data_IF_758296484145
#
_entry.id   IF_758296484145
#
_cell.length_a   1.000
_cell.length_b   1.000
_cell.length_c   1.000
_cell.angle_alpha   90.00
_cell.angle_beta   90.00
_cell.angle_gamma   90.00
#
_symmetry.space_group_name_H-M   'P 1'
#
loop_
_entity.id
_entity.type
_entity.pdbx_description
1 polymer ?
#
# COMPACT_ATOMS: atom_id res chain seq x y z
N UNK A 1 -22.15 -12.23 4.12
CA UNK A 1 -22.02 -13.37 3.27
C UNK A 1 -23.20 -14.26 2.83
N UNK A 2 -23.53 -14.73 1.50
CA UNK A 2 -24.69 -15.33 1.97
C UNK A 2 -24.56 -16.07 0.36
N UNK A 3 -25.38 -17.61 0.15
CA UNK A 3 -24.85 -18.61 -0.49
C UNK A 3 -25.88 -17.97 -1.82
N UNK A 4 -26.78 -17.44 -1.65
CA UNK A 4 -28.19 -16.80 -2.35
C UNK A 4 -27.88 -14.79 -2.07
N UNK A 5 -28.24 -14.55 -3.07
CA UNK A 5 -28.57 -12.58 -2.66
C UNK A 5 -27.69 -12.07 -3.99
N UNK A 6 -27.46 -11.11 -3.73
CA UNK A 6 -26.50 -10.13 -4.18
C UNK A 6 -25.21 -10.86 -4.81
N UNK A 7 -25.25 -10.54 -6.07
CA UNK A 7 -23.37 -11.14 -6.60
C UNK A 7 -22.05 -10.90 -5.12
N UNK A 8 -22.20 -9.99 -4.92
CA UNK A 8 -20.80 -9.50 -4.42
C UNK A 8 -20.98 -10.58 -2.79
N UNK A 9 -22.22 -10.45 -2.21
CA UNK A 9 -22.61 -11.35 -1.00
C UNK A 9 -22.62 -12.51 -1.28
N UNK A 10 -22.48 -13.24 -2.76
CA UNK A 10 -22.32 -14.42 -3.15
C UNK A 10 -20.87 -15.07 -3.27
N UNK A 11 -20.44 -14.10 -4.18
CA UNK A 11 -18.27 -14.22 -4.15
C UNK A 11 -18.20 -14.19 -3.08
N UNK A 12 -18.39 -13.29 -2.17
CA UNK A 12 -18.07 -13.16 -0.73
C UNK A 12 -17.83 -14.81 0.11
N UNK A 13 -19.65 -14.95 0.33
CA UNK A 13 -19.45 -16.59 0.46
C UNK A 13 -18.93 -17.67 -0.25
N UNK A 14 -18.22 -17.69 -1.26
CA UNK A 14 -17.33 -18.44 -1.88
C UNK A 14 -16.17 -18.25 -1.44
N UNK A 15 -15.46 -17.25 -1.31
CA UNK A 15 -14.11 -16.58 -0.77
C UNK A 15 -14.14 -17.53 0.43
N UNK A 16 -14.80 -17.28 1.37
CA UNK A 16 -14.88 -17.31 3.14
C UNK A 16 -14.88 -18.92 2.84
N UNK A 17 -15.92 -19.98 2.41
CA UNK A 17 -16.04 -20.86 2.54
C UNK A 17 -15.09 -21.51 1.87
N UNK A 18 -14.55 -21.63 0.87
CA UNK A 18 -14.03 -22.75 -0.19
C UNK A 18 -12.44 -22.28 -0.18
N UNK A 19 -11.67 -20.82 0.49
CA UNK A 19 -10.62 -20.51 0.22
C UNK A 19 -9.79 -19.92 1.76
N UNK A 20 -10.84 -19.17 2.42
CA UNK A 20 -10.31 -18.94 3.86
C UNK A 20 -10.69 -20.20 5.26
N UNK A 21 -11.45 -20.60 5.18
CA UNK A 21 -11.75 -21.69 5.85
C UNK A 21 -10.91 -22.92 5.83
N UNK A 22 -9.91 -22.84 4.72
CA UNK A 22 -9.06 -23.49 4.29
C UNK A 22 -7.71 -23.06 4.51
N UNK A 23 -7.03 -22.31 4.96
CA UNK A 23 -5.95 -21.61 4.96
C UNK A 23 -5.36 -21.00 6.20
N UNK A 24 -3.78 -21.23 6.64
CA UNK A 24 -3.56 -20.60 7.40
C UNK A 24 -2.59 -19.30 7.71
N UNK A 25 -2.66 -18.61 6.65
CA UNK A 25 -2.12 -17.48 6.45
C UNK A 25 -2.62 -16.81 5.15
N UNK A 26 -2.57 -15.51 5.05
CA UNK A 26 -3.54 -14.49 4.14
C UNK A 26 -2.46 -13.06 3.74
N UNK A 27 -2.38 -13.43 2.22
CA UNK A 27 -1.74 -12.04 1.90
C UNK A 27 -2.79 -11.18 0.92
N UNK A 28 -3.09 -10.15 1.23
CA UNK A 28 -4.25 -9.48 0.45
C UNK A 28 -3.68 -8.85 -0.61
N UNK A 29 -3.61 -8.69 -1.79
CA UNK A 29 -3.02 -7.82 -2.52
C UNK A 29 -4.12 -6.99 -3.21
N UNK A 30 -3.77 -5.27 -3.21
CA UNK A 30 -4.47 -4.21 -3.28
C UNK A 30 -3.87 -3.70 -4.20
N UNK A 31 -4.75 -2.45 -5.04
CA UNK A 31 -3.94 -1.56 -5.68
C UNK A 31 -5.09 0.05 -4.61
N UNK A 32 -4.10 1.23 -5.06
CA UNK A 32 -5.35 2.15 -4.95
C UNK A 32 -6.38 2.27 -6.03
N UNK A 33 -7.05 3.00 -5.66
CA UNK A 33 -8.55 3.26 -6.37
C UNK A 33 -8.32 3.77 -7.40
N UNK A 34 -9.23 3.55 -8.65
CA UNK A 34 -9.32 4.69 -10.03
C UNK A 34 -8.82 6.22 -9.00
N UNK A 35 -8.01 6.72 -9.85
CA UNK A 35 -7.15 8.03 -9.75
C UNK A 35 -6.57 8.12 -8.48
N UNK A 36 -5.85 7.26 -7.98
CA UNK A 36 -5.29 7.43 -6.18
C UNK A 36 -4.14 6.27 -6.72
N UNK A 37 -2.86 7.00 -6.60
CA UNK A 37 -1.84 6.14 -6.77
C UNK A 37 -1.55 6.27 -5.15
N UNK A 38 -1.13 4.74 -4.31
CA UNK A 38 -0.41 4.30 -3.22
C UNK A 38 0.72 3.54 -3.80
N UNK A 39 1.90 4.49 -2.66
CA UNK A 39 3.17 3.77 -2.70
C UNK A 39 3.08 2.68 -1.88
N UNK A 40 3.67 1.40 -2.84
CA UNK A 40 3.80 0.24 -1.51
C UNK A 40 3.91 0.15 -0.42
N UNK A 41 3.03 -0.34 0.54
CA UNK A 41 2.92 -0.25 1.82
C UNK A 41 2.07 -1.53 2.38
N UNK A 42 2.31 -1.92 3.49
CA UNK A 42 1.27 -3.06 3.78
C UNK A 42 0.43 -2.16 4.98
N UNK A 43 -0.65 -2.96 5.39
CA UNK A 43 -1.55 -2.56 6.36
C UNK A 43 -1.76 -4.22 7.05
N UNK A 44 -1.91 -3.66 8.36
CA UNK A 44 -1.88 -4.59 9.10
C UNK A 44 -2.63 -4.65 10.58
N UNK A 45 -3.41 -5.03 11.42
CA UNK A 45 -3.73 -4.96 12.85
C UNK A 45 -2.53 -5.39 13.27
N UNK A 46 -1.52 -4.93 14.19
CA UNK A 46 -0.34 -5.55 14.53
C UNK A 46 -0.51 -5.72 16.07
N UNK A 47 -1.23 -6.71 16.10
CA UNK A 47 -1.61 -7.62 17.77
C UNK A 47 -1.14 -8.68 17.66
N UNK A 48 -1.31 -9.34 16.65
CA UNK A 48 -1.02 -10.76 16.61
C UNK A 48 0.16 -10.93 15.84
N UNK A 49 1.75 -11.64 16.94
CA UNK A 49 2.88 -11.32 16.47
C UNK A 49 3.17 -12.29 15.04
N UNK A 50 2.14 -13.43 14.69
CA UNK A 50 2.41 -13.48 13.50
C UNK A 50 2.25 -13.18 12.71
N UNK A 51 1.22 -12.35 12.36
CA UNK A 51 0.63 -11.03 10.93
C UNK A 51 1.90 -10.12 11.81
N UNK A 52 2.47 -9.46 12.66
CA UNK A 52 4.09 -8.57 12.47
C UNK A 52 4.46 -9.43 11.85
N UNK A 53 5.21 -10.55 12.38
CA UNK A 53 6.65 -11.63 11.23
C UNK A 53 5.99 -11.36 10.00
N UNK A 54 4.69 -11.63 9.09
CA UNK A 54 4.89 -11.16 7.76
C UNK A 54 4.64 -10.19 7.41
N UNK A 55 4.27 -9.22 8.18
CA UNK A 55 4.62 -7.55 7.42
C UNK A 55 5.49 -7.01 7.81
N UNK A 56 6.43 -7.50 8.53
CA UNK A 56 8.13 -7.27 8.29
C UNK A 56 8.42 -7.48 7.37
N UNK A 57 8.10 -9.05 7.26
CA UNK A 57 9.06 -10.33 6.24
C UNK A 57 8.80 -9.87 4.66
N UNK A 58 7.67 -9.23 4.36
CA UNK A 58 7.10 -8.52 3.38
C UNK A 58 8.04 -7.55 2.82
N UNK A 59 8.65 -6.81 3.70
CA UNK A 59 9.59 -5.54 3.54
C UNK A 59 8.97 -4.53 2.74
N UNK A 60 7.52 -4.37 2.34
CA UNK A 60 7.64 -2.96 1.88
C UNK A 60 8.05 -1.51 2.88
N UNK A 61 7.90 -0.58 2.40
CA UNK A 61 9.00 0.58 3.17
C UNK A 61 7.83 0.89 4.62
N UNK A 62 7.08 0.37 4.17
CA UNK A 62 5.95 1.15 5.68
C UNK A 62 4.78 0.60 5.64
N UNK A 63 5.23 0.18 7.01
CA UNK A 63 4.00 -0.52 7.78
C UNK A 63 2.87 0.08 8.57
N UNK A 64 1.75 0.09 8.07
CA UNK A 64 0.35 1.25 8.84
C UNK A 64 -0.45 0.33 9.27
N UNK A 65 0.20 0.13 11.12
CA UNK A 65 -1.08 -0.52 12.00
C UNK A 65 -2.77 0.18 11.34
N UNK A 66 -3.51 -0.61 11.05
CA UNK A 66 -4.75 -0.55 10.54
C UNK A 66 -5.88 -1.36 11.18
N UNK A 67 -6.83 -0.36 12.18
CA UNK A 67 -7.68 -0.95 12.87
C UNK A 67 -8.40 -2.37 12.04
N UNK A 68 -8.61 -3.13 12.51
CA UNK A 68 -9.98 -3.76 11.71
C UNK A 68 -11.60 -3.49 11.11
N UNK A 69 -12.03 -3.32 10.26
CA UNK A 69 -13.59 -3.09 10.06
C UNK A 69 -14.25 -3.79 10.26
N UNK A 70 -15.64 -3.65 10.89
CA UNK A 70 -16.29 -4.85 10.43
C UNK A 70 -17.13 -5.31 9.06
N UNK A 71 -16.84 -6.60 9.01
CA UNK A 71 -17.59 -7.09 7.19
C UNK A 71 -16.17 -7.12 6.67
N UNK A 72 -15.21 -6.69 6.78
CA UNK A 72 -13.89 -7.36 6.10
C UNK A 72 -13.30 -8.11 6.33
N UNK A 73 -12.39 -8.60 4.95
CA UNK A 73 -11.54 -9.88 4.79
C UNK A 73 -10.39 -10.11 6.54
N UNK A 74 -10.19 -8.72 6.73
CA UNK A 74 -9.40 -8.76 7.75
C UNK A 74 -10.09 -9.58 9.19
N UNK A 75 -11.26 -8.15 9.22
CA UNK A 75 -12.06 -8.77 10.35
C UNK A 75 -12.25 -9.84 10.41
N UNK A 76 -12.95 -10.52 9.10
CA UNK A 76 -13.32 -12.29 9.53
C UNK A 76 -11.80 -13.11 9.79
N UNK A 77 -10.58 -12.92 9.09
CA UNK A 77 -9.66 -13.51 9.40
C UNK A 77 -8.80 -13.52 11.02
N UNK A 78 -9.07 -12.41 11.46
CA UNK A 78 -8.71 -12.19 12.55
C UNK A 78 -9.88 -13.16 13.82
N UNK A 79 -10.89 -12.93 13.24
CA UNK A 79 -12.10 -13.63 14.15
C UNK A 79 -12.06 -15.08 14.08
N UNK A 80 -11.10 -15.53 12.54
CA UNK A 80 -10.92 -17.15 12.77
C UNK A 80 -9.19 -17.49 13.55
N UNK A 81 -8.57 -16.29 13.85
CA UNK A 81 -7.23 -16.34 14.10
C UNK A 81 -5.92 -16.65 12.80
N UNK A 82 -6.82 -16.35 11.71
CA UNK A 82 -5.70 -16.57 10.71
C UNK A 82 -4.61 -15.33 10.53
N UNK A 83 -3.60 -15.42 10.87
CA UNK A 83 -2.90 -13.82 10.32
C UNK A 83 -2.96 -13.67 8.78
N UNK A 84 -3.26 -12.16 8.48
CA UNK A 84 -3.56 -11.52 7.49
C UNK A 84 -2.32 -10.18 7.05
N UNK A 85 -1.97 -10.29 6.19
CA UNK A 85 -1.68 -8.68 5.99
C UNK A 85 -2.17 -7.88 4.65
N UNK A 86 -2.38 -6.94 4.38
CA UNK A 86 -3.03 -6.46 2.76
C UNK A 86 -1.56 -5.57 2.56
N UNK A 87 -1.29 -6.04 1.51
CA UNK A 87 -0.52 -5.07 0.79
C UNK A 87 -0.94 -4.02 -0.41
N UNK A 88 -0.73 -3.15 -0.06
CA UNK A 88 -1.45 -2.09 -1.20
C UNK A 88 -0.34 -1.29 -1.87
N UNK A 89 -0.47 -0.83 -3.52
CA UNK A 89 0.66 -0.35 -3.85
C UNK A 89 0.26 0.09 -5.87
N UNK A 90 0.37 1.09 -6.17
CA UNK A 90 0.24 1.75 -7.30
C UNK A 90 -1.66 1.90 -7.36
N UNK A 91 -2.24 2.16 -8.92
CA UNK A 91 -3.27 2.36 -8.87
C UNK A 91 -4.21 1.99 -9.94
N UNK A 92 -5.79 1.67 -9.33
CA UNK A 92 -6.63 0.70 -10.16
C UNK A 92 -6.18 0.30 -11.88
N UNK A 93 -6.52 -0.04 -12.73
CA UNK A 93 -6.35 -0.58 -14.15
C UNK A 93 -4.90 0.40 -14.22
N UNK A 94 -4.13 -0.05 -13.56
CA UNK A 94 -2.42 0.16 -14.24
C UNK A 94 -1.73 -0.97 -13.96
N UNK A 95 -0.43 -0.90 -14.90
CA UNK A 95 0.64 -1.81 -14.55
C UNK A 95 1.34 -0.94 -13.90
N UNK A 96 2.31 -1.13 -13.03
CA UNK A 96 3.53 -0.09 -12.15
C UNK A 96 4.73 -1.71 -12.01
N UNK A 97 5.49 -1.41 -12.47
CA UNK A 97 6.55 -2.42 -12.13
C UNK A 97 7.28 -2.40 -11.17
N UNK A 98 7.31 -1.49 -10.30
CA UNK A 98 7.48 -1.25 -9.02
C UNK A 98 7.32 -1.73 -7.98
N UNK A 99 5.53 -1.81 -8.16
CA UNK A 99 4.72 -2.08 -7.46
C UNK A 99 4.66 -3.73 -7.42
N UNK A 100 4.81 -4.27 -8.87
CA UNK A 100 4.72 -5.87 -9.03
C UNK A 100 5.58 -6.05 -8.47
N UNK A 101 6.93 -5.92 -9.00
CA UNK A 101 8.13 -5.96 -8.23
C UNK A 101 8.37 -6.14 -6.49
N UNK A 102 8.04 -5.13 -6.26
CA UNK A 102 7.59 -5.05 -4.86
C UNK A 102 6.46 -6.46 -3.77
N UNK A 103 5.18 -6.22 -4.96
CA UNK A 103 4.61 -7.20 -3.97
C UNK A 103 5.19 -8.47 -4.70
N UNK A 104 5.48 -8.98 -5.55
CA UNK A 104 6.06 -10.81 -5.90
C UNK A 104 7.01 -10.71 -4.49
N UNK A 105 8.23 -9.87 -4.97
CA UNK A 105 9.25 -10.05 -3.87
C UNK A 105 8.82 -10.35 -2.63
N UNK A 106 8.08 -9.26 -2.19
CA UNK A 106 7.17 -9.47 -0.98
C UNK A 106 6.70 -11.06 -0.68
N UNK A 107 5.53 -11.62 -1.06
CA UNK A 107 5.23 -12.25 -1.02
C UNK A 107 6.15 -14.10 -1.05
N UNK A 108 7.16 -13.95 -1.77
CA UNK A 108 7.98 -14.77 -2.03
C UNK A 108 8.71 -14.59 -0.25
N UNK A 109 9.21 -13.65 -0.05
CA UNK A 109 9.62 -13.34 1.40
C UNK A 109 9.05 -13.58 2.24
N UNK A 110 7.79 -13.64 2.40
CA UNK A 110 7.15 -14.62 3.37
C UNK A 110 6.60 -15.77 3.16
N UNK A 111 6.70 -16.23 2.29
CA UNK A 111 6.43 -17.63 1.99
C UNK A 111 7.68 -18.48 2.60
N UNK A 112 9.01 -17.84 2.35
CA UNK A 112 10.67 -18.01 3.15
C UNK A 112 10.07 -17.73 4.67
N UNK A 113 9.98 -16.63 5.04
CA UNK A 113 9.79 -16.62 6.53
C UNK A 113 8.84 -17.76 7.13
N UNK A 114 8.22 -18.20 6.42
CA UNK A 114 6.90 -19.35 6.53
C UNK A 114 7.35 -20.62 6.37
N UNK A 115 8.24 -20.65 6.15
CA UNK A 115 9.49 -21.86 5.57
C UNK A 115 9.27 -22.75 4.37
N UNK A 116 7.52 -22.09 3.45
CA UNK A 116 7.12 -22.95 2.57
C UNK A 116 8.08 -23.07 1.36
N UNK A 117 9.09 -22.34 1.27
CA UNK A 117 10.34 -22.53 0.63
C UNK A 117 11.40 -22.07 1.30
N UNK A 118 12.89 -22.58 0.56
CA UNK A 118 14.21 -22.80 1.26
C UNK A 118 14.15 -21.03 0.94
N UNK A 119 15.24 -21.23 2.32
CA UNK A 119 15.70 -19.70 2.59
C UNK A 119 16.56 -19.57 1.18
N UNK A 120 16.69 -17.81 0.96
CA UNK A 120 18.04 -17.70 -0.22
C UNK A 120 19.51 -17.75 0.80
N UNK A 121 20.26 -18.68 -0.62
CA UNK A 121 21.73 -18.53 0.09
C UNK A 121 22.13 -17.12 -0.17
N UNK A 122 22.89 -16.43 0.65
CA UNK A 122 23.54 -15.53 0.20
C UNK A 122 24.00 -13.99 1.57
N UNK A 123 24.19 -12.75 1.37
CA UNK A 123 24.38 -12.49 2.45
C UNK A 123 22.85 -11.78 3.20
N UNK A 124 22.67 -12.50 4.24
CA UNK A 124 21.55 -11.43 5.05
C UNK A 124 21.53 -10.26 4.32
N UNK A 125 20.04 -9.95 4.28
CA UNK A 125 19.89 -8.34 3.84
C UNK A 125 19.36 -7.97 4.98
N UNK A 126 19.83 -6.42 4.92
CA UNK A 126 19.36 -5.62 6.39
C UNK A 126 17.97 -6.12 7.19
N UNK A 127 18.34 -5.72 8.50
CA UNK A 127 17.06 -6.52 9.42
C UNK A 127 15.94 -5.72 9.73
N UNK A 128 15.79 -4.62 9.32
CA UNK A 128 14.38 -3.25 9.06
C UNK A 128 14.80 -2.98 7.48
N UNK A 129 13.71 -3.48 6.76
CA UNK A 129 13.39 -3.15 6.13
C UNK A 129 11.75 -1.75 5.42
N UNK A 130 11.40 -1.82 6.53
CA UNK A 130 10.12 -1.05 6.88
C UNK A 130 10.04 -0.35 8.11
N UNK A 131 9.61 0.48 8.24
CA UNK A 131 9.28 1.61 9.67
C UNK A 131 7.52 1.55 9.73
N UNK A 132 7.29 1.27 11.31
CA UNK A 132 5.82 1.23 11.40
C UNK A 132 5.20 2.31 11.82
N UNK A 133 4.30 3.36 10.80
CA UNK A 133 3.65 4.35 11.17
C UNK A 133 2.33 4.49 12.15
N UNK A 134 2.93 5.39 12.95
CA UNK A 134 2.16 5.36 14.19
C UNK A 134 0.84 5.74 13.79
N UNK A 135 0.44 6.39 12.96
CA UNK A 135 -0.98 6.43 12.56
C UNK A 135 -1.27 7.05 11.00
N UNK A 136 -2.13 7.36 10.38
CA UNK A 136 -2.10 8.09 9.18
C UNK A 136 -3.41 8.99 8.99
N UNK A 137 -3.38 9.92 8.04
CA UNK A 137 -4.24 11.18 7.82
C UNK A 137 -4.51 11.31 6.56
N UNK A 138 -5.67 11.60 5.98
CA UNK A 138 -6.09 11.90 4.90
C UNK A 138 -6.44 13.68 4.77
N UNK A 139 -5.53 13.97 3.57
CA UNK A 139 -5.85 15.72 3.33
C UNK A 139 -7.17 15.58 2.47
N UNK A 140 -7.66 16.71 2.74
CA UNK A 140 -9.06 16.86 1.85
C UNK A 140 -8.80 18.15 1.45
N UNK A 141 -9.40 18.76 0.26
CA UNK A 141 -9.15 20.14 0.09
C UNK A 141 -10.40 20.77 0.33
N UNK A 142 -10.16 22.67 0.58
CA UNK A 142 -11.55 23.29 0.88
C UNK A 142 -12.05 23.75 0.02
N UNK A 143 -11.92 23.36 -1.55
CA UNK A 143 -12.38 24.42 -2.35
C UNK A 143 -12.06 23.38 -3.51
N UNK A 144 -13.26 23.49 -4.44
CA UNK A 144 -13.24 23.09 -5.60
C UNK A 144 -12.65 23.80 -6.93
N UNK A 145 -11.78 22.42 -8.14
CA UNK A 145 -11.06 23.44 -8.91
C UNK A 145 -10.24 22.72 -9.54
N UNK A 146 -9.21 22.86 -10.29
CA UNK A 146 -8.30 22.20 -11.07
C UNK A 146 -7.10 21.98 -10.21
N UNK A 147 -6.79 21.12 -9.33
CA UNK A 147 -5.34 20.71 -8.35
C UNK A 147 -3.75 20.53 -9.29
N UNK A 148 -3.01 21.19 -9.03
CA UNK A 148 -1.96 21.17 -9.44
C UNK A 148 -1.15 20.45 -8.47
N UNK A 149 -0.58 19.23 -8.12
CA UNK A 149 0.19 18.74 -7.19
C UNK A 149 1.46 19.57 -7.14
N UNK A 150 1.95 19.78 -6.16
CA UNK A 150 3.38 20.34 -5.56
C UNK A 150 4.64 18.97 -4.65
N UNK A 151 3.91 18.30 -3.47
CA UNK A 151 4.32 17.42 -2.81
C UNK A 151 3.78 15.98 -4.06
N UNK A 152 5.29 15.22 -4.13
CA UNK A 152 5.29 13.57 -4.52
C UNK A 152 4.80 12.83 -3.58
N UNK A 153 4.31 11.64 -4.11
CA UNK A 153 4.74 10.43 -3.29
C UNK A 153 5.82 10.11 -2.90
N UNK A 154 5.67 8.96 -1.54
CA UNK A 154 7.28 8.87 -0.43
C UNK A 154 7.60 10.07 -0.59
N UNK A 155 7.33 11.34 -0.50
CA UNK A 155 8.14 12.36 -0.56
C UNK A 155 7.62 13.06 1.43
N UNK A 156 8.21 13.51 2.01
CA UNK A 156 8.65 13.91 3.42
C UNK A 156 7.89 15.26 3.50
N UNK A 157 6.95 15.34 4.38
CA UNK A 157 6.35 16.90 4.44
C UNK A 157 6.27 17.28 6.12
N UNK A 158 6.35 18.41 5.80
CA UNK A 158 6.43 19.00 7.70
C UNK A 158 4.82 19.59 7.79
N UNK A 159 4.44 19.74 8.76
CA UNK A 159 3.08 20.35 9.18
C UNK A 159 3.45 21.96 8.09
N UNK A 160 2.02 21.98 7.82
CA UNK A 160 2.15 23.15 6.83
C UNK A 160 2.90 23.66 5.55
N UNK A 161 3.61 22.54 4.83
CA UNK A 161 3.90 22.19 3.93
C UNK A 161 2.96 21.88 2.94
N UNK A 162 3.11 22.98 1.66
CA UNK A 162 2.42 22.95 0.96
C UNK A 162 2.35 21.57 0.45
N UNK A 163 1.17 20.96 0.03
CA UNK A 163 0.59 19.53 -0.84
C UNK A 163 0.53 19.53 -2.44
N UNK A 164 -0.62 20.68 -2.44
CA UNK A 164 -1.18 21.11 -3.55
C UNK A 164 -0.97 22.81 -4.01
N UNK A 165 -1.58 23.30 -5.24
CA UNK A 165 -2.52 24.25 -5.50
C UNK A 165 -3.87 23.89 -6.17
N UNK A 166 -4.68 24.54 -5.59
CA UNK A 166 -6.32 24.24 -6.48
C UNK A 166 -7.00 25.42 -6.68
N UNK A 167 -6.40 25.82 -8.15
CA UNK A 167 -7.30 26.82 -8.71
C UNK A 167 -8.68 26.57 -9.24
N UNK A 168 -9.39 28.12 -9.47
CA UNK A 168 -10.39 28.08 -10.03
C UNK A 168 -10.43 27.86 -11.87
N UNK A 169 -11.26 27.64 -12.45
CA UNK A 169 -11.09 27.74 -13.95
C UNK A 169 -10.48 28.60 -14.50
N UNK A 170 -10.37 29.58 -14.14
CA UNK A 170 -10.68 30.97 -14.79
C UNK A 170 -9.21 31.39 -14.26
N UNK A 171 -8.49 31.04 -12.64
CA UNK A 171 -7.11 31.38 -12.36
C UNK A 171 -7.59 32.69 -11.93
N UNK A 172 -8.71 33.01 -11.55
CA UNK A 172 -8.66 34.25 -10.59
C UNK A 172 -8.65 33.75 -9.23
N UNK A 173 -8.59 33.10 -8.90
CA UNK A 173 -8.16 32.55 -7.48
C UNK A 173 -7.43 31.20 -7.13
N UNK A 174 -6.77 31.23 -6.55
CA UNK A 174 -5.72 30.14 -6.39
C UNK A 174 -5.38 29.66 -4.64
N UNK A 175 -6.05 28.77 -3.96
CA UNK A 175 -5.99 27.87 -2.69
C UNK A 175 -4.87 26.62 -2.77
N UNK A 176 -4.05 27.53 -1.12
CA UNK A 176 -2.93 26.25 -1.19
C UNK A 176 -3.40 25.19 -0.46
N UNK A 177 -3.01 23.97 -0.85
CA UNK A 177 -3.23 23.08 0.36
C UNK A 177 -2.19 22.33 1.43
N UNK A 178 -2.22 22.55 2.64
CA UNK A 178 -1.10 22.18 3.35
C UNK A 178 -1.57 20.79 3.98
N UNK A 179 0.32 20.30 4.50
CA UNK A 179 0.06 19.33 5.42
C UNK A 179 -0.57 19.74 6.69
N UNK A 180 -1.10 18.83 7.24
CA UNK A 180 -1.87 19.07 8.49
C UNK A 180 -0.89 18.60 9.70
N UNK A 181 -0.17 17.95 9.13
CA UNK A 181 0.87 17.31 9.82
C UNK A 181 2.65 16.89 9.50
N UNK A 182 3.21 16.27 10.43
CA UNK A 182 4.63 15.81 9.46
C UNK A 182 4.59 14.12 8.77
N UNK A 183 5.04 14.07 8.32
CA UNK A 183 5.15 12.39 8.12
C UNK A 183 5.82 12.34 6.34
N UNK A 184 5.39 11.23 5.70
CA UNK A 184 5.42 11.04 4.37
C UNK A 184 4.11 10.36 3.76
N UNK A 185 4.13 11.24 2.49
CA UNK A 185 3.18 10.86 1.38
C UNK A 185 3.16 9.73 0.99
N UNK A 186 1.98 8.61 1.54
CA UNK A 186 1.71 7.53 1.09
C UNK A 186 0.48 7.51 -0.06
N UNK A 187 -0.45 7.92 -0.38
CA UNK A 187 -1.59 8.10 -1.47
C UNK A 187 -1.60 9.39 -1.95
N UNK A 188 -1.41 9.56 -3.41
CA UNK A 188 -2.05 10.52 -3.85
C UNK A 188 -2.82 10.87 -5.15
N UNK A 189 -4.21 11.53 -5.08
CA UNK A 189 -4.86 11.80 -5.95
C UNK A 189 -4.69 12.39 -7.88
N UNK A 190 -4.39 11.55 -8.37
CA UNK A 190 -3.90 11.69 -9.55
C UNK A 190 -4.75 12.47 -10.60
N UNK A 191 -6.63 12.47 -10.53
CA UNK A 191 -7.63 13.30 -11.16
C UNK A 191 -7.11 15.02 -10.84
N UNK A 192 -6.68 15.90 -12.09
CA UNK A 192 -6.89 17.50 -11.56
C UNK A 192 -8.02 17.94 -11.25
N UNK A 193 -9.03 17.59 -11.37
CA UNK A 193 -10.43 18.33 -10.85
C UNK A 193 -10.88 17.51 -9.70
N UNK A 194 -10.77 18.28 -8.68
CA UNK A 194 -11.16 17.77 -7.60
C UNK A 194 -12.62 18.59 -6.62
N UNK A 195 -13.18 18.62 -5.94
CA UNK A 195 -14.49 19.43 -5.29
C UNK A 195 -14.13 19.20 -3.40
N UNK A 196 -14.64 20.06 -3.16
CA UNK A 196 -14.53 20.38 -1.91
C UNK A 196 -14.69 19.47 -0.95
N UNK A 197 -13.99 18.83 0.45
CA UNK A 197 -14.36 18.30 0.88
C UNK A 197 -13.40 16.48 0.48
N UNK A 198 -12.60 16.80 -1.06
CA UNK A 198 -12.69 15.21 -1.74
C UNK A 198 -11.12 15.07 -1.21
N UNK A 199 -10.61 14.09 -1.16
CA UNK A 199 -9.43 13.75 0.50
C UNK A 199 -8.49 13.63 -1.46
N UNK A 200 -7.59 14.39 -0.94
CA UNK A 200 -6.38 14.41 -2.54
C UNK A 200 -5.08 14.03 -1.71
N UNK A 201 -4.32 13.85 -0.93
CA UNK A 201 -3.39 13.02 -0.30
C UNK A 201 -3.64 12.26 0.75
N UNK A 202 -3.10 11.72 1.29
CA UNK A 202 -3.06 10.49 2.14
C UNK A 202 -1.21 10.52 3.35
N UNK A 203 -1.16 11.26 4.23
CA UNK A 203 0.38 11.12 4.75
C UNK A 203 0.35 10.20 6.20
N UNK A 204 1.23 9.58 6.13
CA UNK A 204 1.85 8.17 7.07
C UNK A 204 2.65 9.35 7.99
N UNK A 205 2.32 9.16 9.12
CA UNK A 205 2.80 9.62 10.50
C UNK A 205 3.64 8.71 11.50
N UNK A 206 4.45 9.04 11.74
CA UNK A 206 6.11 8.29 12.17
C UNK A 206 6.45 9.15 13.96
N UNK A 207 6.90 7.87 14.77
CA UNK A 207 7.24 8.49 15.87
C UNK A 207 8.50 8.75 15.36
N UNK A 208 9.52 8.19 14.65
CA UNK A 208 10.78 8.44 14.34
C UNK A 208 10.77 8.80 12.81
N UNK A 209 10.50 9.90 12.17
CA UNK A 209 10.47 10.74 10.90
C UNK A 209 11.71 10.17 9.81
N UNK A 210 12.59 9.93 10.70
CA UNK A 210 14.30 9.64 9.86
C UNK A 210 14.52 8.31 9.61
N UNK A 211 14.06 7.15 10.66
CA UNK A 211 13.84 6.00 10.61
C UNK A 211 12.55 5.60 9.22
N UNK A 212 11.55 5.97 9.00
CA UNK A 212 10.97 6.23 7.90
C UNK A 212 11.43 6.58 6.39
N UNK A 213 12.35 7.96 6.57
CA UNK A 213 13.40 7.93 5.42
C UNK A 213 13.83 6.95 4.86
N UNK A 214 15.16 6.72 6.04
CA UNK A 214 15.71 5.17 5.55
C UNK A 214 15.03 4.42 5.04
N UNK A 215 13.99 4.00 5.86
CA UNK A 215 13.59 2.58 4.60
C UNK A 215 12.89 3.08 3.59
N UNK A 216 12.73 4.17 3.25
CA UNK A 216 12.35 4.77 1.99
C UNK A 216 13.32 4.43 0.97
N UNK A 217 14.68 5.30 1.44
CA UNK A 217 15.62 5.26 0.66
C UNK A 217 16.23 3.73 0.38
N UNK A 218 16.07 2.99 1.24
CA UNK A 218 16.17 1.66 0.89
C UNK A 218 15.53 0.98 0.05
N UNK A 219 14.47 1.24 0.18
CA UNK A 219 13.45 0.60 -0.91
C UNK A 219 13.30 1.26 -2.32
N UNK A 220 14.37 3.06 -2.24
CA UNK A 220 14.16 3.26 -3.85
C UNK A 220 15.73 2.47 -4.14
N UNK A 221 16.62 2.44 -3.62
CA UNK A 221 18.02 1.56 -3.87
C UNK A 221 17.65 0.58 -4.43
N UNK A 222 16.95 -0.34 -4.01
CA UNK A 222 16.57 -1.47 -4.21
C UNK A 222 15.70 -1.87 -5.74
N UNK A 223 15.16 -0.88 -6.38
CA UNK A 223 14.81 -0.89 -7.24
C UNK A 223 15.31 -0.25 -8.19
N UNK A 224 16.03 0.83 -8.35
CA UNK A 224 16.56 1.44 -9.04
C UNK A 224 17.54 1.01 -10.00
N UNK A 225 18.18 -0.13 -9.49
CA UNK A 225 19.56 -1.07 -10.39
C UNK A 225 19.23 -2.38 -10.33
N UNK A 226 17.66 -2.84 -10.13
CA UNK A 226 17.28 -4.60 -10.38
C UNK A 226 16.45 -4.87 -11.10
N UNK A 227 16.86 -5.04 -12.70
CA UNK A 227 16.54 -6.24 -13.42
C UNK A 227 17.18 -7.39 -13.54
N UNK A 228 17.24 -7.90 -12.33
CA UNK A 228 17.91 -8.92 -12.20
C UNK A 228 17.61 -9.55 -10.54
N UNK A 229 17.74 -10.98 -11.09
CA UNK A 229 17.89 -12.25 -10.18
C UNK A 229 16.19 -13.03 -9.37
N UNK A 230 15.37 -12.11 -8.94
CA UNK A 230 14.31 -12.83 -7.83
C UNK A 230 13.24 -12.38 -8.74
N UNK A 231 13.25 -11.91 -10.03
CA UNK A 231 12.19 -11.50 -10.91
C UNK A 231 12.17 -12.86 -11.65
N UNK A 232 10.95 -13.65 -11.56
CA UNK A 232 10.45 -14.85 -12.48
C UNK A 232 10.09 -13.90 -13.84
N UNK A 233 11.04 -13.83 -14.72
CA UNK A 233 10.27 -12.67 -15.88
C UNK A 233 8.82 -12.96 -16.22
N UNK A 234 7.79 -12.54 -15.85
CA UNK A 234 6.15 -12.56 -15.93
C UNK A 234 6.40 -11.97 -17.56
N UNK A 235 6.76 -12.75 -18.31
CA UNK A 235 6.10 -12.26 -19.68
C UNK A 235 4.60 -12.57 -19.76
N UNK A 236 3.89 -11.41 -19.63
CA UNK A 236 2.22 -12.22 -19.66
C UNK A 236 2.15 -12.69 -21.31
N UNK A 237 2.65 -12.20 -22.31
CA UNK A 237 2.36 -12.62 -23.36
C UNK A 237 3.96 -14.26 -23.91
N UNK A 238 3.49 -15.09 -23.70
CA UNK A 238 5.17 -15.82 -24.85
C UNK A 238 4.73 -15.80 -26.33
N UNK A 239 5.75 -14.87 -27.02
CA UNK A 239 5.45 -14.84 -28.26
C UNK A 239 5.24 -16.73 -28.81
N UNK A 240 5.33 -17.60 -28.46
CA UNK A 240 5.25 -18.78 -28.66
C UNK A 240 4.21 -19.32 -29.59
N UNK A 241 3.35 -18.38 -30.57
CA UNK A 241 2.87 -18.69 -31.46
C UNK A 241 3.53 -17.98 -33.03
N UNK A 242 4.45 -18.83 -33.18
CA UNK A 242 4.54 -19.30 -34.79
C UNK A 242 4.67 -19.99 -34.87
#
# INVERSE_FOLDING_TARGET
TAETGSLGGRIAYLLRTQIMENVSHIIDLHTGAIHRFNLPQIRAELKNPETIRMAEAFGAPIIINASLREGSLRAYADSQDIPVVTFEGGEALRFDDVVISSGVKGVIRVMRELEMIPAKKGPKAPRKRSETAANSQWVRTDTDGIMRPVASLGQKVRKGQRLAMVADPFGESETAVTSPCSGIVICVNNLPLVNEGEAIYHIARFDELSEAEKAMDYFRSSYEGDVGDDVVPVHPWDDRQK
#
